data_IF_828685192123
#
_entry.id   IF_828685192123
#
_cell.length_a   1.000
_cell.length_b   1.000
_cell.length_c   1.000
_cell.angle_alpha   90.00
_cell.angle_beta   90.00
_cell.angle_gamma   90.00
#
_symmetry.space_group_name_H-M   'P 1'
#
loop_
_entity.id
_entity.type
_entity.pdbx_description
1 polymer ?
#
# COMPACT_ATOMS: atom_id res chain seq x y z
N UNK A 1 0.50 16.95 -11.77
CA UNK A 1 -0.30 15.73 -12.02
C UNK A 1 0.82 14.89 -12.94
N UNK A 2 1.24 15.62 -14.05
CA UNK A 2 1.60 14.83 -15.65
C UNK A 2 3.00 13.57 -15.26
N UNK A 3 3.42 14.71 -14.23
CA UNK A 3 4.65 14.11 -14.16
C UNK A 3 4.60 12.93 -13.19
N UNK A 4 3.51 13.24 -12.13
CA UNK A 4 3.63 12.12 -11.26
C UNK A 4 2.41 11.25 -10.56
N UNK A 5 1.49 11.25 -12.15
CA UNK A 5 -0.02 10.96 -11.65
C UNK A 5 -0.53 11.63 -10.63
N UNK A 6 -1.93 10.89 -11.02
CA UNK A 6 -3.09 11.59 -9.97
C UNK A 6 -3.11 10.64 -8.56
N UNK A 7 -2.66 9.34 -8.88
CA UNK A 7 -2.97 8.32 -7.52
C UNK A 7 -1.46 8.85 -6.40
N UNK A 8 -0.52 9.64 -7.26
CA UNK A 8 0.65 9.95 -6.38
C UNK A 8 0.22 11.21 -5.72
N UNK A 9 -0.63 11.96 -6.29
CA UNK A 9 -1.64 13.45 -5.84
C UNK A 9 -2.18 12.86 -4.78
N UNK A 10 -3.12 12.31 -5.16
CA UNK A 10 -4.21 11.90 -4.13
C UNK A 10 -3.43 11.36 -2.52
N UNK A 11 -3.14 10.18 -3.12
CA UNK A 11 -1.93 9.54 -1.33
C UNK A 11 -1.14 11.04 -0.81
N UNK A 12 -0.61 11.71 -1.48
CA UNK A 12 -0.28 13.37 -0.92
C UNK A 12 -0.87 14.05 -0.30
N UNK A 13 -2.22 14.31 -0.93
CA UNK A 13 -3.16 14.70 -0.26
C UNK A 13 -3.93 14.48 0.99
N UNK A 14 -4.32 13.23 1.31
CA UNK A 14 -4.67 12.58 2.11
C UNK A 14 -3.77 12.20 3.18
N UNK A 15 -2.28 11.98 3.20
CA UNK A 15 -1.40 11.40 3.87
C UNK A 15 -0.68 12.38 4.64
N UNK A 16 -0.50 13.44 4.32
CA UNK A 16 0.60 14.36 4.62
C UNK A 16 0.39 15.48 5.22
N UNK A 17 -1.29 16.33 5.23
CA UNK A 17 -2.27 16.24 6.30
C UNK A 17 -3.05 15.91 6.88
N UNK A 18 -3.88 16.25 7.83
CA UNK A 18 -5.05 16.08 8.29
C UNK A 18 -6.00 17.22 7.62
N UNK A 19 -7.42 16.56 6.85
CA UNK A 19 -8.31 17.48 6.41
C UNK A 19 -8.46 18.65 7.25
N UNK A 20 -8.37 18.96 8.13
CA UNK A 20 -8.65 20.49 8.81
C UNK A 20 -7.79 21.45 8.23
N UNK A 21 -6.18 21.46 7.92
CA UNK A 21 -5.57 21.54 7.49
C UNK A 21 -4.90 22.18 6.50
N UNK A 22 -4.57 23.15 6.09
CA UNK A 22 -4.36 23.58 4.37
C UNK A 22 -2.99 22.76 3.93
N UNK A 23 -2.68 22.13 2.90
CA UNK A 23 -1.92 20.95 2.70
C UNK A 23 -1.04 22.17 1.65
N UNK A 24 0.29 22.15 2.32
CA UNK A 24 1.22 22.92 1.48
C UNK A 24 1.79 21.87 0.19
N UNK A 25 1.81 22.38 -0.90
CA UNK A 25 2.31 21.37 -1.84
C UNK A 25 3.44 21.56 -2.34
N UNK A 26 4.47 20.54 -2.43
CA UNK A 26 5.97 20.13 -2.38
C UNK A 26 6.19 19.14 -3.46
N UNK A 27 7.52 19.37 -3.95
CA UNK A 27 7.66 18.36 -4.95
C UNK A 27 8.27 17.36 -4.23
N UNK A 28 9.02 17.16 -3.10
CA UNK A 28 9.38 16.47 -2.36
C UNK A 28 8.72 15.21 -1.66
N UNK A 29 7.60 15.89 -1.66
CA UNK A 29 6.04 14.74 -1.06
C UNK A 29 5.55 14.16 -1.91
N UNK A 30 5.63 15.33 -2.74
CA UNK A 30 4.68 14.87 -4.09
C UNK A 30 5.42 12.73 -4.66
N UNK A 31 7.06 13.60 -4.51
CA UNK A 31 7.91 12.69 -5.26
C UNK A 31 8.27 11.67 -4.29
N UNK A 32 8.10 11.66 -3.08
CA UNK A 32 7.55 10.17 -1.81
C UNK A 32 6.47 9.39 -2.07
N UNK A 33 5.34 10.44 -2.53
CA UNK A 33 4.10 9.36 -2.88
C UNK A 33 4.37 8.56 -4.38
N UNK A 34 4.72 9.06 -4.88
CA UNK A 34 5.00 8.56 -6.41
C UNK A 34 6.11 7.61 -6.15
N UNK A 35 7.23 7.61 -5.47
CA UNK A 35 8.15 6.41 -5.16
C UNK A 35 7.12 5.49 -4.07
N UNK A 36 6.51 5.62 -3.29
CA UNK A 36 5.46 4.40 -2.66
C UNK A 36 4.51 4.15 -3.21
N UNK A 37 3.80 4.54 -4.42
CA UNK A 37 3.13 3.29 -5.27
C UNK A 37 3.72 2.97 -5.97
N UNK A 38 4.76 3.14 -6.79
CA UNK A 38 5.58 2.81 -7.72
C UNK A 38 6.61 1.29 -7.21
N UNK A 39 7.18 1.33 -5.98
CA UNK A 39 7.38 0.28 -5.07
C UNK A 39 5.75 -0.83 -4.92
N UNK A 40 5.02 -0.64 -4.81
CA UNK A 40 3.66 -1.21 -4.16
C UNK A 40 3.35 -1.71 -5.61
N UNK A 41 3.16 -1.30 -6.90
CA UNK A 41 3.08 -1.49 -7.96
C UNK A 41 3.85 -2.67 -8.55
N UNK A 42 4.84 -2.32 -8.50
CA UNK A 42 6.42 -3.33 -8.70
C UNK A 42 6.37 -4.13 -8.32
N UNK A 43 6.23 -4.68 -6.61
CA UNK A 43 5.98 -5.51 -5.60
C UNK A 43 4.82 -6.28 -6.35
N UNK A 44 3.39 -5.81 -6.37
CA UNK A 44 2.80 -7.07 -6.89
C UNK A 44 2.82 -7.30 -8.18
N UNK A 45 3.29 -6.93 -9.13
CA UNK A 45 3.91 -6.98 -10.56
C UNK A 45 4.73 -8.27 -10.71
N UNK A 46 5.47 -8.29 -9.65
CA UNK A 46 6.69 -8.93 -9.44
C UNK A 46 6.26 -10.58 -8.92
N UNK A 47 5.62 -9.97 -7.82
CA UNK A 47 4.89 -10.95 -7.12
C UNK A 47 3.80 -11.82 -8.02
N UNK A 48 3.33 -11.48 -9.24
CA UNK A 48 2.06 -11.84 -9.56
C UNK A 48 1.94 -13.53 -10.60
N UNK A 49 3.18 -13.58 -10.73
CA UNK A 49 3.27 -14.68 -11.79
C UNK A 49 3.26 -16.22 -10.07
N UNK A 50 3.90 -15.63 -8.72
CA UNK A 50 4.01 -16.68 -8.13
C UNK A 50 2.69 -16.80 -7.23
N UNK A 51 1.84 -15.74 -7.35
CA UNK A 51 0.23 -15.65 -6.85
C UNK A 51 -0.72 -17.01 -7.38
N UNK A 52 -1.18 -17.53 -6.30
CA UNK A 52 -2.16 -18.61 -7.07
C UNK A 52 -3.38 -17.96 -7.78
N UNK A 53 -4.34 -18.91 -8.49
CA UNK A 53 -5.51 -18.06 -8.79
C UNK A 53 -6.59 -17.76 -8.44
N UNK A 54 -7.12 -16.94 -8.60
CA UNK A 54 -8.18 -16.04 -7.98
C UNK A 54 -9.01 -16.84 -7.37
N UNK A 55 -9.64 -17.23 -6.63
CA UNK A 55 -10.92 -18.22 -5.79
C UNK A 55 -9.96 -19.20 -4.99
N UNK A 56 -8.93 -19.44 -5.35
CA UNK A 56 -7.96 -20.73 -4.64
C UNK A 56 -8.13 -20.72 -2.99
N UNK A 57 -8.23 -21.53 -2.32
CA UNK A 57 -8.61 -22.10 -1.24
C UNK A 57 -7.30 -21.41 -0.69
N UNK A 58 -7.90 -21.43 0.75
CA UNK A 58 -6.86 -20.96 1.86
C UNK A 58 -5.94 -22.30 2.65
N UNK A 59 -4.72 -22.14 2.47
CA UNK A 59 -3.87 -23.46 2.84
C UNK A 59 -4.34 -23.88 4.18
N UNK A 60 -4.03 -24.97 4.83
CA UNK A 60 -4.73 -25.71 5.61
C UNK A 60 -3.14 -25.38 6.61
N UNK A 61 -2.14 -25.16 6.42
CA UNK A 61 -0.95 -25.04 7.19
C UNK A 61 -0.40 -23.70 6.73
N UNK A 62 0.44 -22.85 7.39
CA UNK A 62 1.49 -22.10 6.44
C UNK A 62 2.29 -22.17 7.01
N UNK A 63 3.78 -21.34 6.26
CA UNK A 63 5.40 -21.77 6.19
C UNK A 63 5.65 -20.80 7.83
N UNK A 64 6.53 -21.42 8.33
CA UNK A 64 6.77 -20.43 9.12
C UNK A 64 7.29 -18.82 9.31
N UNK A 65 7.54 -18.80 7.52
CA UNK A 65 7.68 -17.26 7.30
C UNK A 65 6.47 -16.73 7.12
N UNK A 66 5.63 -17.41 6.61
CA UNK A 66 4.41 -17.06 6.40
C UNK A 66 3.32 -16.90 8.00
N UNK A 67 3.67 -17.45 9.13
CA UNK A 67 3.00 -17.14 9.88
C UNK A 67 3.11 -15.70 10.56
N UNK A 68 4.15 -15.10 10.75
CA UNK A 68 4.31 -13.75 11.05
C UNK A 68 3.94 -12.48 10.36
N UNK A 69 3.79 -12.74 8.98
CA UNK A 69 3.88 -12.19 7.44
C UNK A 69 1.33 -11.95 7.82
N UNK A 70 1.46 -13.44 8.29
CA UNK A 70 -0.31 -13.43 8.46
C UNK A 70 -1.02 -12.74 9.90
N UNK A 71 -0.17 -12.81 10.64
CA UNK A 71 -0.34 -12.11 11.98
C UNK A 71 -0.28 -10.61 11.91
N UNK A 72 0.84 -9.85 11.54
CA UNK A 72 0.59 -8.38 11.12
C UNK A 72 -0.21 -7.73 9.93
N UNK A 73 -0.24 -8.98 8.85
CA UNK A 73 -1.79 -8.97 8.21
C UNK A 73 -3.00 -8.21 8.69
N UNK A 74 -3.56 -9.38 9.72
CA UNK A 74 -4.50 -9.23 10.18
C UNK A 74 -4.30 -8.36 11.37
N UNK A 75 -3.61 -8.13 12.00
CA UNK A 75 -3.26 -6.59 12.87
C UNK A 75 -3.73 -5.40 12.22
N UNK A 76 -2.67 -5.24 11.05
CA UNK A 76 -2.73 -4.45 9.94
C UNK A 76 -4.40 -4.06 9.73
N UNK A 77 -5.17 -4.82 9.29
CA UNK A 77 -6.34 -4.77 8.44
C UNK A 77 -6.96 -4.14 10.02
N UNK A 78 -7.48 -4.90 11.34
CA UNK A 78 -7.80 -4.55 12.51
C UNK A 78 -7.42 -2.95 12.08
N UNK A 79 -6.51 -2.37 12.94
CA UNK A 79 -5.88 -0.82 12.82
C UNK A 79 -6.45 -0.49 11.85
N UNK A 80 -6.32 -0.69 10.79
CA UNK A 80 -6.90 0.72 9.41
C UNK A 80 -8.47 0.24 10.02
N UNK A 81 -9.49 -0.91 9.98
CA UNK A 81 -10.73 -0.85 10.26
C UNK A 81 -10.88 0.46 11.30
N UNK A 82 -10.03 0.72 12.45
CA UNK A 82 -10.36 0.84 13.46
C UNK A 82 -10.63 2.46 13.36
N UNK A 83 -9.36 3.10 12.62
CA UNK A 83 -9.27 4.57 12.12
C UNK A 83 -10.24 5.04 11.50
#
# INVERSE_FOLDING_TARGET
LDSYGADAARLFVLSDSPPERDIEWTEAGIEGSWRYINRLWRMVVDASASLPPAGSAKPSEFSANAKPLRSITHRTIAGVGAD
#
